data_IF_175283124796
#
_entry.id   IF_175283124796
#
_cell.length_a   1.000
_cell.length_b   1.000
_cell.length_c   1.000
_cell.angle_alpha   90.00
_cell.angle_beta   90.00
_cell.angle_gamma   90.00
#
_symmetry.space_group_name_H-M   'P 1'
#
loop_
_entity.id
_entity.type
_entity.pdbx_description
1 polymer ?
#
# COMPACT_ATOMS: atom_id res chain seq x y z
N UNK A 1 12.25 -25.40 -16.35
CA UNK A 1 11.15 -24.60 -14.93
C UNK A 1 12.58 -24.85 -13.87
N UNK A 2 12.87 -23.34 -13.70
CA UNK A 2 13.83 -22.43 -12.97
C UNK A 2 12.83 -21.34 -12.05
N UNK A 3 12.61 -22.25 -10.59
CA UNK A 3 12.31 -21.86 -9.36
C UNK A 3 13.41 -21.61 -8.95
N UNK A 4 13.55 -20.15 -8.75
CA UNK A 4 14.41 -19.48 -7.87
C UNK A 4 13.72 -17.71 -7.82
N UNK A 5 12.52 -18.12 -6.56
CA UNK A 5 12.26 -17.04 -6.02
C UNK A 5 13.24 -16.86 -4.66
N UNK A 6 14.16 -15.95 -4.02
CA UNK A 6 14.91 -15.35 -3.24
C UNK A 6 14.08 -15.19 -1.83
N UNK A 7 14.54 -16.40 -1.33
CA UNK A 7 13.57 -16.27 0.39
C UNK A 7 13.50 -14.72 0.90
N UNK A 8 12.78 -13.74 0.25
CA UNK A 8 12.89 -12.18 0.75
C UNK A 8 12.96 -12.14 2.30
N UNK A 9 14.26 -12.17 2.99
CA UNK A 9 13.92 -11.72 4.11
C UNK A 9 13.10 -10.56 5.07
N UNK A 10 12.47 -10.98 5.25
CA UNK A 10 11.55 -9.42 5.67
C UNK A 10 12.64 -8.37 6.41
N UNK A 11 12.03 -6.94 6.22
CA UNK A 11 13.11 -6.07 6.98
C UNK A 11 12.31 -6.05 8.22
N UNK A 12 13.39 -5.25 9.16
CA UNK A 12 13.20 -5.31 10.42
C UNK A 12 12.41 -4.46 11.21
N UNK A 13 12.09 -3.02 10.43
CA UNK A 13 10.58 -2.35 10.44
C UNK A 13 9.86 -1.96 9.18
N UNK A 14 8.91 -2.03 9.22
CA UNK A 14 7.92 -1.17 7.71
C UNK A 14 6.78 -0.29 8.81
N UNK A 15 6.69 1.23 8.16
CA UNK A 15 5.84 1.72 9.23
C UNK A 15 5.30 2.43 8.06
N UNK A 16 3.95 3.02 8.01
CA UNK A 16 3.63 3.36 6.70
C UNK A 16 2.51 4.71 7.71
N UNK A 17 2.66 5.82 6.77
CA UNK A 17 1.83 6.99 7.61
C UNK A 17 1.01 7.47 6.19
N UNK A 18 0.03 8.12 6.83
CA UNK A 18 -0.92 8.66 5.47
C UNK A 18 -1.21 10.22 6.20
N UNK A 19 -0.61 11.12 5.23
CA UNK A 19 -0.78 12.47 5.86
C UNK A 19 -1.65 13.24 4.69
N UNK A 20 -2.73 13.44 5.65
CA UNK A 20 -3.95 14.58 4.61
C UNK A 20 -3.88 15.64 4.82
N UNK A 21 -2.45 16.22 5.07
CA UNK A 21 -2.33 17.86 5.35
C UNK A 21 -2.95 18.32 6.80
N UNK A 22 -3.18 17.50 7.95
CA UNK A 22 -3.36 17.96 9.07
C UNK A 22 -2.33 17.32 9.94
N UNK A 23 -1.44 16.70 9.70
CA UNK A 23 -0.37 15.78 10.16
C UNK A 23 -0.47 14.58 10.16
N UNK A 24 0.70 13.76 9.98
CA UNK A 24 0.94 12.14 9.83
C UNK A 24 -0.26 11.20 10.78
N UNK A 25 -1.13 10.73 10.15
CA UNK A 25 -1.47 9.58 10.54
C UNK A 25 -1.22 8.36 10.19
N UNK A 26 -0.83 7.16 11.45
CA UNK A 26 -0.24 5.62 11.00
C UNK A 26 -1.51 5.02 10.33
N UNK A 27 -0.58 4.32 9.42
CA UNK A 27 -1.55 3.31 8.69
C UNK A 27 -0.83 1.87 9.36
N UNK A 28 0.38 1.64 9.74
CA UNK A 28 0.30 0.20 9.90
C UNK A 28 1.80 0.54 10.28
N UNK A 29 2.81 -0.36 11.89
CA UNK A 29 3.63 -0.07 11.75
C UNK A 29 4.09 -1.76 12.50
N UNK A 30 5.23 -2.57 11.37
CA UNK A 30 5.34 -3.69 11.67
C UNK A 30 6.72 -3.85 11.91
N UNK A 31 6.62 -4.37 13.38
CA UNK A 31 8.11 -4.95 13.93
C UNK A 31 8.39 -6.24 13.95
N UNK A 32 10.11 -6.81 14.51
CA UNK A 32 10.23 -8.12 14.36
C UNK A 32 9.34 -8.68 15.39
N UNK A 33 8.73 -7.73 16.45
CA UNK A 33 7.90 -8.09 17.61
C UNK A 33 6.36 -8.09 18.03
N UNK A 34 5.98 -7.79 16.72
CA UNK A 34 4.77 -7.29 16.57
C UNK A 34 3.95 -6.43 15.52
N UNK A 35 2.95 -5.98 15.40
CA UNK A 35 2.17 -5.02 14.46
C UNK A 35 1.45 -4.40 14.85
N UNK A 36 1.29 -3.11 14.89
CA UNK A 36 -0.02 -1.95 15.16
C UNK A 36 -0.51 -1.40 13.79
N UNK A 37 -1.71 -1.83 13.75
CA UNK A 37 -2.79 -0.83 13.06
C UNK A 37 -3.19 0.29 13.22
N UNK A 38 -3.26 1.60 12.64
CA UNK A 38 -3.71 2.47 13.21
C UNK A 38 -5.39 2.74 12.29
N UNK A 39 -5.85 3.73 13.53
CA UNK A 39 -7.57 3.65 13.39
C UNK A 39 -7.89 3.89 11.91
N UNK A 40 -9.07 3.07 11.62
CA UNK A 40 -9.63 3.18 10.41
C UNK A 40 -8.93 2.61 9.26
N UNK A 41 -7.95 1.89 9.25
CA UNK A 41 -6.98 0.80 8.61
C UNK A 41 -7.23 -0.44 8.90
N UNK A 42 -7.95 -0.94 9.79
CA UNK A 42 -8.04 -2.75 10.60
C UNK A 42 -9.17 -2.75 9.47
N UNK A 43 -8.44 -4.26 8.80
CA UNK A 43 -8.97 -5.24 7.79
C UNK A 43 -9.26 -4.70 6.35
N UNK A 44 -8.15 -3.13 5.75
CA UNK A 44 -8.02 -2.86 5.20
C UNK A 44 -7.18 -3.07 4.13
N UNK A 45 -6.05 -3.71 4.83
CA UNK A 45 -4.70 -3.41 4.88
C UNK A 45 -3.76 -4.99 4.63
N UNK A 46 -3.06 -4.80 3.52
CA UNK A 46 -1.97 -5.82 3.74
C UNK A 46 -0.34 -5.58 3.53
N UNK A 47 0.47 -5.93 4.40
CA UNK A 47 1.77 -5.57 4.13
C UNK A 47 2.59 -6.58 3.89
N UNK A 48 3.08 -6.32 2.91
CA UNK A 48 4.52 -7.19 2.64
C UNK A 48 5.85 -6.92 2.74
N UNK A 49 6.39 -7.37 4.21
CA UNK A 49 7.20 -6.74 4.93
C UNK A 49 8.85 -7.17 3.89
N UNK A 50 8.21 -8.08 3.22
CA UNK A 50 10.23 -8.35 2.66
C UNK A 50 10.05 -7.50 1.41
N UNK A 51 8.98 -6.68 0.81
CA UNK A 51 9.62 -5.10 -0.09
C UNK A 51 9.02 -4.34 0.57
N UNK A 52 8.19 -3.94 1.66
CA UNK A 52 7.75 -2.77 2.43
C UNK A 52 6.63 -2.26 1.56
N UNK A 53 5.95 -2.68 0.55
CA UNK A 53 5.03 -2.82 0.04
C UNK A 53 3.54 -2.69 0.67
N UNK A 54 2.14 -2.19 0.53
CA UNK A 54 1.11 -1.70 1.08
C UNK A 54 -0.18 -1.76 -0.10
N UNK A 55 -0.82 -2.96 0.33
CA UNK A 55 -2.25 -3.01 -0.47
C UNK A 55 -3.21 -2.10 0.96
N UNK A 56 -3.82 -1.30 -0.10
CA UNK A 56 -4.90 -0.88 0.94
C UNK A 56 -5.91 -0.98 0.06
N UNK A 57 -7.27 -1.53 0.83
CA UNK A 57 -8.68 -1.63 0.22
C UNK A 57 -9.72 -1.18 0.50
N UNK A 58 -10.70 -1.30 0.05
CA UNK A 58 -12.08 -0.73 0.00
C UNK A 58 -11.44 0.94 0.29
N UNK A 59 -11.35 1.51 -0.85
CA UNK A 59 -10.30 2.55 -0.71
C UNK A 59 -12.06 3.68 -0.92
N UNK A 60 -11.96 5.01 -0.24
CA UNK A 60 -12.66 6.15 -0.24
C UNK A 60 -11.72 7.29 -0.53
N UNK A 61 -13.03 8.20 -1.04
CA UNK A 61 -12.39 9.47 -1.63
C UNK A 61 -11.54 9.99 -1.03
N UNK A 62 -12.06 10.34 1.01
CA UNK A 62 -10.98 10.22 1.38
C UNK A 62 -9.40 9.99 1.98
N UNK A 63 -9.15 8.96 1.54
CA UNK A 63 -8.04 7.91 1.28
C UNK A 63 -6.81 8.56 0.55
N UNK A 64 -7.40 9.95 -0.69
CA UNK A 64 -6.67 10.07 -1.41
C UNK A 64 -5.35 11.28 -0.35
N UNK A 65 -4.46 11.43 -1.07
CA UNK A 65 -3.44 12.42 -0.58
C UNK A 65 -1.97 11.68 -0.34
N UNK A 66 -1.13 11.99 0.34
CA UNK A 66 0.32 11.28 0.67
C UNK A 66 0.70 10.46 1.67
N UNK A 67 1.09 9.09 1.07
CA UNK A 67 1.80 8.33 1.83
C UNK A 67 2.92 8.42 1.70
N UNK A 68 3.59 7.97 3.05
CA UNK A 68 4.67 7.58 3.60
C UNK A 68 5.55 6.79 4.16
N UNK A 69 6.36 5.97 3.11
CA UNK A 69 7.01 4.67 4.20
C UNK A 69 8.46 5.13 4.70
N UNK A 70 8.84 4.32 5.88
CA UNK A 70 10.13 3.98 6.78
C UNK A 70 10.20 2.88 6.72
N UNK A 71 11.06 2.12 6.14
CA UNK A 71 11.58 0.82 6.04
C UNK A 71 12.85 1.10 6.77
N UNK A 72 13.30 -0.06 7.93
CA UNK A 72 14.90 -0.22 8.62
C UNK A 72 14.98 -1.70 8.09
N UNK A 73 16.06 -1.93 7.73
CA UNK A 73 16.71 -3.20 7.06
C UNK A 73 17.84 -3.24 8.16
N UNK A 74 17.75 -4.11 8.94
CA UNK A 74 18.94 -4.10 9.98
C UNK A 74 19.28 -2.83 10.00
N UNK A 75 20.41 -1.85 10.06
CA UNK A 75 20.85 -0.66 10.44
C UNK A 75 20.65 -0.16 9.69
N UNK A 76 20.33 -0.30 8.12
CA UNK A 76 20.07 1.08 6.94
C UNK A 76 18.24 1.31 7.01
N UNK A 77 18.05 2.87 7.29
CA UNK A 77 16.80 3.06 7.12
C UNK A 77 16.75 3.53 5.76
N UNK A 78 15.74 3.27 5.21
CA UNK A 78 14.89 3.89 4.05
C UNK A 78 13.96 4.45 3.67
N UNK A 79 13.81 5.88 3.33
CA UNK A 79 12.11 6.79 3.29
C UNK A 79 11.64 6.11 2.07
N UNK A 80 10.31 6.14 2.23
CA UNK A 80 9.56 6.39 0.42
C UNK A 80 8.17 6.97 0.67
N UNK A 81 8.19 7.87 -0.66
CA UNK A 81 6.61 8.49 -0.76
C UNK A 81 6.22 8.75 -2.06
N UNK A 82 4.98 8.51 -1.60
CA UNK A 82 3.69 7.98 -2.98
C UNK A 82 2.42 9.02 -2.65
N UNK A 83 1.61 9.55 -3.81
CA UNK A 83 0.75 10.14 -3.40
C UNK A 83 -0.44 9.13 -4.14
N UNK A 84 -1.68 8.76 -4.06
CA UNK A 84 -2.88 8.30 -4.22
C UNK A 84 -3.43 9.30 -4.37
N UNK A 85 -4.38 9.31 -5.36
CA UNK A 85 -5.82 9.89 -5.92
C UNK A 85 -7.08 9.02 -5.94
N UNK A 86 -7.67 8.93 -5.40
CA UNK A 86 -9.29 7.78 -5.77
C UNK A 86 -10.44 9.28 -6.10
N UNK A 87 -10.65 9.00 -7.47
CA UNK A 87 -11.87 9.34 -8.34
C UNK A 87 -13.02 8.78 -8.15
N UNK A 88 -13.99 9.68 -7.83
CA UNK A 88 -15.44 9.18 -8.02
C UNK A 88 -15.77 8.01 -8.48
N UNK A 89 -17.06 6.75 -7.92
CA UNK A 89 -17.30 5.90 -9.06
C UNK A 89 -16.89 4.84 -9.72
N UNK A 90 -16.13 3.56 -8.65
CA UNK A 90 -15.91 2.38 -9.28
C UNK A 90 -14.82 1.78 -9.20
N UNK A 91 -13.90 2.00 -8.37
CA UNK A 91 -12.51 1.25 -8.73
C UNK A 91 -12.03 0.96 -7.41
N UNK A 92 -11.77 -0.63 -7.16
CA UNK A 92 -11.05 -1.26 -6.04
C UNK A 92 -10.60 -2.01 -6.46
N UNK A 93 -9.22 -1.64 -5.28
CA UNK A 93 -7.82 -1.98 -5.20
C UNK A 93 -6.82 -0.72 -6.12
N UNK A 94 -5.90 0.01 -4.91
CA UNK A 94 -4.68 0.46 -5.85
C UNK A 94 -3.61 -0.39 -4.85
N UNK A 95 -2.65 -0.01 -5.82
CA UNK A 95 -1.02 -0.98 -5.47
C UNK A 95 -0.32 0.14 -5.61
N UNK A 96 0.14 0.25 -3.89
CA UNK A 96 1.13 1.70 -4.03
C UNK A 96 2.54 0.73 -4.04
N UNK A 97 3.24 1.48 -5.11
CA UNK A 97 4.34 0.01 -6.11
C UNK A 97 5.42 1.92 -5.31
N UNK A 98 6.66 1.04 -4.22
CA UNK A 98 7.69 2.23 -3.98
C UNK A 98 8.59 2.56 -5.12
N UNK A 99 8.89 3.66 -5.33
CA UNK A 99 10.16 3.24 -6.62
C UNK A 99 10.98 4.53 -5.38
N UNK A 100 12.07 3.63 -5.11
CA UNK A 100 13.30 3.92 -4.46
C UNK A 100 14.14 3.83 -5.44
N UNK A 101 14.83 4.72 -5.29
CA UNK A 101 15.93 5.34 -6.26
C UNK A 101 17.02 4.64 -5.50
N UNK A 102 17.82 3.90 -5.57
CA UNK A 102 19.38 3.68 -5.28
C UNK A 102 19.36 2.00 -6.24
N UNK A 103 19.56 2.40 -7.27
CA UNK A 103 20.36 1.41 -8.47
C UNK A 103 20.08 -0.22 -8.55
N UNK A 104 19.36 -0.54 -9.47
CA UNK A 104 19.61 -1.85 -10.34
C UNK A 104 17.73 -2.37 -10.40
N UNK A 105 17.09 -2.26 -11.45
CA UNK A 105 16.17 -2.82 -12.06
C UNK A 105 15.09 -3.87 -11.15
N UNK A 106 13.97 -3.22 -11.08
CA UNK A 106 13.07 -4.63 -11.55
C UNK A 106 11.68 -4.06 -12.05
N UNK A 107 11.16 -3.65 -13.20
CA UNK A 107 9.66 -3.99 -13.71
C UNK A 107 8.05 -3.48 -13.30
N UNK A 108 7.95 -2.61 -14.11
CA UNK A 108 6.84 -1.85 -13.84
C UNK A 108 5.68 -2.69 -13.63
N UNK A 109 4.54 -2.95 -13.10
CA UNK A 109 3.69 -3.18 -12.40
C UNK A 109 2.10 -2.88 -12.83
N UNK A 110 1.24 -3.79 -13.97
CA UNK A 110 0.44 -3.01 -14.61
C UNK A 110 -0.70 -3.33 -13.68
N UNK A 111 -1.64 -1.69 -14.16
CA UNK A 111 -3.21 -2.02 -13.34
C UNK A 111 -4.23 -3.60 -14.18
N UNK A 112 -5.01 -4.13 -13.67
CA UNK A 112 -5.65 -4.86 -13.84
C UNK A 112 -7.20 -4.24 -13.40
N UNK A 113 -7.82 -3.75 -14.55
CA UNK A 113 -9.42 -3.78 -14.15
C UNK A 113 -9.97 -4.89 -14.02
N UNK A 114 -10.31 -5.99 -12.89
CA UNK A 114 -11.57 -6.73 -13.86
C UNK A 114 -13.22 -5.90 -12.97
N UNK A 115 -13.48 -5.35 -13.80
CA UNK A 115 -15.03 -4.92 -13.07
C UNK A 115 -15.82 -6.30 -13.40
N UNK A 116 -16.94 -6.23 -12.33
CA UNK A 116 -18.17 -7.42 -12.41
C UNK A 116 -18.82 -6.33 -11.90
N UNK A 117 -19.58 -5.41 -12.66
CA UNK A 117 -20.86 -4.82 -11.71
C UNK A 117 -22.03 -6.41 -11.87
N UNK A 118 -22.92 -6.24 -11.35
CA UNK A 118 -24.61 -6.33 -11.41
C UNK A 118 -25.01 -4.85 -11.98
N UNK A 119 -25.69 -5.49 -12.93
CA UNK A 119 -26.59 -3.74 -13.41
C UNK A 119 -27.56 -3.15 -12.45
N UNK A 120 -26.79 -1.62 -12.69
CA UNK A 120 -27.86 -0.44 -11.92
C UNK A 120 -29.20 -0.86 -13.34
N UNK A 121 -30.26 -0.53 -12.88
CA UNK A 121 -31.54 -0.31 -13.23
C UNK A 121 -32.58 0.50 -13.06
N UNK A 122 -32.10 1.92 -13.72
CA UNK A 122 -32.76 3.17 -12.74
C UNK A 122 -34.44 3.10 -13.33
N UNK A 123 -35.03 1.80 -13.52
CA UNK A 123 -36.83 2.22 -13.26
C UNK A 123 -37.29 1.89 -12.11
N UNK A 124 -37.20 2.19 -11.09
CA UNK A 124 -38.21 2.68 -9.54
C UNK A 124 -38.14 3.70 -9.22
N UNK A 125 -39.36 4.63 -9.71
CA UNK A 125 -39.70 5.58 -8.93
C UNK A 125 -41.33 5.24 -8.73
#
# INVERSE_FOLDING_TARGET
MTNLDPTETPFSSVQWNFDPGSGPKLIVQSLTTGNTTGPGYEGRITLFRSNGSLELRNLKLTDSGEYKVSILDGVISKDGQTTLDVYGEGMLKAKIQLTCFSFLSFTAIYLFISSLYPSYNPLNK
#
